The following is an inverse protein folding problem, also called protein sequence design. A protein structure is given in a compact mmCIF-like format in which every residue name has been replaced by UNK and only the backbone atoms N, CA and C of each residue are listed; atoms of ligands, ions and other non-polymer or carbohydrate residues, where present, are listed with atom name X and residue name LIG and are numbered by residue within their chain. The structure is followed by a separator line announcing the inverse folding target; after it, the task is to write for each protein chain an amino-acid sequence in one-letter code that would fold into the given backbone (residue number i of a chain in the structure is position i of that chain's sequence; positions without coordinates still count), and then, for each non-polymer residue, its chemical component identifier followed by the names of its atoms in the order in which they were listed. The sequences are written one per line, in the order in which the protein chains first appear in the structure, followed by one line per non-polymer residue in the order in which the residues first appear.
data_IF_370645692364
#
_entry.id   IF_370645692364
#
_cell.length_a   1.000
_cell.length_b   1.000
_cell.length_c   1.000
_cell.angle_alpha   90.00
_cell.angle_beta   90.00
_cell.angle_gamma   90.00
#
_symmetry.space_group_name_H-M   'P 1'
#
loop_
_entity.id
_entity.type
_entity.pdbx_description
1 polymer ?
#
# COMPACT_ATOMS: atom_id res chain seq x y z
N UNK A 1 -1.92 15.05 20.08
CA UNK A 1 -1.86 14.90 18.58
C UNK A 1 -1.82 13.65 18.04
N UNK A 2 -2.75 12.85 17.74
CA UNK A 2 -2.93 11.65 16.84
C UNK A 2 -2.55 11.49 15.16
N UNK A 3 -1.53 11.22 14.72
CA UNK A 3 -1.21 11.44 13.01
C UNK A 3 -1.06 9.76 12.80
N UNK A 4 -1.36 9.44 11.44
CA UNK A 4 -2.00 8.38 11.22
C UNK A 4 -1.46 8.92 9.19
N UNK A 5 -0.74 7.69 8.71
CA UNK A 5 -0.40 8.51 7.41
C UNK A 5 0.25 9.73 6.84
N UNK A 6 -0.55 10.63 6.28
CA UNK A 6 0.10 11.79 5.71
C UNK A 6 -0.23 12.52 7.48
N UNK A 7 -1.30 12.42 8.19
CA UNK A 7 -0.97 12.77 9.74
C UNK A 7 -0.15 12.91 9.98
N UNK A 8 1.17 11.89 9.73
CA UNK A 8 2.32 11.77 10.54
C UNK A 8 3.19 13.22 9.98
N UNK A 9 2.79 13.42 8.37
CA UNK A 9 3.87 15.20 7.95
C UNK A 9 3.56 15.99 8.55
N UNK A 10 1.99 16.19 8.34
CA UNK A 10 1.41 16.94 9.31
C UNK A 10 1.63 17.78 10.78
N UNK A 11 1.86 16.39 11.71
CA UNK A 11 2.22 16.48 13.11
C UNK A 11 3.53 16.73 13.20
N UNK A 12 4.30 16.05 12.42
CA UNK A 12 5.74 16.54 12.53
C UNK A 12 6.04 18.28 12.18
N UNK A 13 5.06 18.44 11.01
CA UNK A 13 5.83 20.19 10.63
C UNK A 13 5.13 20.64 11.62
N UNK A 14 3.98 20.80 12.03
CA UNK A 14 3.63 21.31 13.76
C UNK A 14 4.63 21.35 14.40
N UNK A 15 4.76 20.06 14.90
CA UNK A 15 5.77 20.41 15.99
C UNK A 15 6.99 21.13 16.00
N UNK A 16 7.29 20.84 14.85
CA UNK A 16 8.62 21.65 13.93
C UNK A 16 8.69 22.94 14.47
N UNK A 17 7.10 23.57 14.17
CA UNK A 17 6.97 24.76 13.96
C UNK A 17 6.59 25.81 15.51
N UNK A 18 5.54 25.02 16.28
CA UNK A 18 5.23 25.05 17.17
C UNK A 18 5.41 24.27 18.55
N UNK A 19 6.60 23.64 18.79
CA UNK A 19 7.35 22.84 19.66
C UNK A 19 6.50 23.04 21.01
N UNK A 20 6.51 24.61 21.59
CA UNK A 20 5.60 24.90 23.11
C UNK A 20 4.61 24.91 23.40
N UNK A 21 3.57 23.90 21.93
CA UNK A 21 2.26 23.62 21.83
C UNK A 21 1.74 22.19 21.67
N UNK A 22 2.97 21.63 21.29
CA UNK A 22 2.95 20.24 21.89
C UNK A 22 3.22 19.42 23.09
N UNK A 23 1.65 19.02 23.73
CA UNK A 23 1.70 18.35 25.41
C UNK A 23 1.97 16.52 24.90
N UNK A 24 1.33 16.05 23.77
CA UNK A 24 1.66 14.76 23.22
C UNK A 24 1.78 14.48 21.77
N UNK A 25 2.58 13.80 21.48
CA UNK A 25 2.89 13.26 20.03
C UNK A 25 2.33 11.83 20.11
N UNK A 26 1.63 11.39 18.93
CA UNK A 26 1.78 9.90 18.74
C UNK A 26 1.42 9.73 16.98
N UNK A 27 2.61 9.18 16.57
CA UNK A 27 2.61 8.91 14.81
C UNK A 27 2.84 7.80 14.82
N UNK A 28 2.04 7.17 13.36
CA UNK A 28 1.95 5.91 13.12
C UNK A 28 1.83 5.75 11.44
N UNK A 29 2.99 4.82 10.77
CA UNK A 29 2.88 5.22 9.62
C UNK A 29 3.36 6.24 8.82
N UNK A 30 4.44 6.24 9.58
CA UNK A 30 5.23 7.98 9.23
C UNK A 30 5.82 7.62 7.66
N UNK A 31 5.65 9.13 7.67
CA UNK A 31 5.90 9.60 6.09
C UNK A 31 7.36 10.51 6.35
N UNK A 32 8.40 10.03 5.63
CA UNK A 32 9.79 10.77 5.74
C UNK A 32 9.65 11.73 5.11
N UNK A 33 9.78 13.05 5.96
CA UNK A 33 9.78 14.57 5.35
C UNK A 33 11.06 14.92 4.46
N UNK A 34 12.25 13.63 4.80
CA UNK A 34 13.10 13.61 3.59
C UNK A 34 13.70 13.76 2.16
N UNK A 35 12.24 12.93 2.04
CA UNK A 35 12.00 12.31 0.50
C UNK A 35 10.90 12.24 -0.35
N UNK A 36 9.98 13.14 0.58
CA UNK A 36 8.61 13.76 0.59
C UNK A 36 7.96 13.69 -0.64
N UNK A 37 6.56 12.82 -1.16
CA UNK A 37 6.13 12.96 -2.45
C UNK A 37 7.07 11.55 -3.46
N UNK A 38 8.10 12.33 -4.33
CA UNK A 38 8.52 11.28 -5.37
C UNK A 38 9.52 10.24 -4.75
N UNK A 39 10.57 10.39 -3.76
CA UNK A 39 11.30 9.25 -3.64
C UNK A 39 10.76 8.15 -2.51
N UNK A 40 9.69 8.75 -1.96
CA UNK A 40 8.45 8.46 -1.04
C UNK A 40 7.72 7.38 -1.69
N UNK A 41 6.93 8.01 -2.89
CA UNK A 41 6.42 6.92 -3.06
C UNK A 41 7.14 5.94 -4.38
N UNK A 42 7.94 6.26 -4.84
CA UNK A 42 8.63 5.04 -5.33
C UNK A 42 9.32 3.90 -4.17
N UNK A 43 9.68 4.04 -3.62
CA UNK A 43 9.80 3.41 -2.36
C UNK A 43 8.94 2.66 -1.91
N UNK A 44 7.51 2.98 -1.89
CA UNK A 44 6.14 2.61 -1.47
C UNK A 44 5.86 2.00 -2.58
N UNK A 45 6.53 1.89 -3.79
CA UNK A 45 5.76 1.13 -4.66
C UNK A 45 6.46 -0.17 -4.72
N UNK A 46 7.93 0.12 -4.38
CA UNK A 46 8.62 -1.29 -4.33
C UNK A 46 7.76 -2.30 -3.38
N UNK A 47 7.91 -1.52 -1.70
CA UNK A 47 7.20 -2.10 -1.03
C UNK A 47 6.09 -3.30 -1.44
N UNK A 48 5.02 -2.17 -1.95
CA UNK A 48 3.59 -2.74 -2.44
C UNK A 48 4.05 -4.16 -3.71
N UNK A 49 5.17 -3.88 -4.28
CA UNK A 49 5.12 -4.88 -4.98
C UNK A 49 5.45 -6.31 -4.48
N UNK A 50 6.60 -6.19 -3.75
CA UNK A 50 6.97 -7.08 -2.59
C UNK A 50 5.67 -7.79 -1.87
N UNK A 51 4.42 -6.97 -1.26
CA UNK A 51 3.50 -6.87 -0.37
C UNK A 51 2.33 -8.08 -1.12
N UNK A 52 2.59 -7.36 -2.63
CA UNK A 52 1.38 -8.32 -3.67
C UNK A 52 2.21 -9.77 -3.90
N UNK A 53 3.79 -9.60 -3.77
CA UNK A 53 4.26 -10.99 -3.95
C UNK A 53 3.64 -12.04 -3.03
N UNK A 54 3.64 -11.29 -1.96
CA UNK A 54 3.77 -12.05 -0.80
C UNK A 54 1.97 -12.66 -0.71
N UNK A 55 1.42 -11.34 -1.08
CA UNK A 55 -0.29 -12.08 -0.96
C UNK A 55 -0.78 -13.34 -1.90
N UNK A 56 -0.18 -12.97 -3.41
CA UNK A 56 0.01 -14.28 -4.02
C UNK A 56 0.42 -15.47 -3.60
N UNK A 57 1.36 -15.32 -2.79
CA UNK A 57 1.86 -16.62 -2.71
C UNK A 57 1.19 -17.21 -1.01
N UNK A 58 0.30 -16.24 -0.88
CA UNK A 58 -0.69 -16.55 0.12
C UNK A 58 -1.90 -17.34 -0.30
N UNK A 59 -2.50 -16.69 -1.47
CA UNK A 59 -3.35 -17.12 -2.26
C UNK A 59 -3.40 -18.46 -2.97
N UNK A 60 -1.72 -18.72 -3.45
CA UNK A 60 -1.36 -20.19 -3.90
C UNK A 60 -1.32 -21.13 -2.63
N UNK A 61 -1.36 -21.19 -1.65
CA UNK A 61 -1.03 -21.67 -0.37
C UNK A 61 -2.65 -22.16 -0.08
N UNK A 62 -3.40 -21.42 -0.57
CA UNK A 62 -4.81 -21.11 -0.08
C UNK A 62 -5.85 -21.63 -0.93
N UNK A 63 -5.24 -22.56 -2.51
CA UNK A 63 -5.83 -22.51 -3.28
C UNK A 63 -7.33 -23.86 -3.44
N UNK A 64 -7.37 -24.38 -1.99
CA UNK A 64 -8.58 -25.19 -1.97
C UNK A 64 -10.00 -24.18 -1.65
N UNK A 65 -9.86 -22.90 -1.29
CA UNK A 65 -10.36 -22.27 -0.57
C UNK A 65 -10.64 -21.35 -2.13
N UNK A 66 -9.39 -20.92 -3.28
CA UNK A 66 -9.55 -19.92 -4.12
C UNK A 66 -9.56 -20.62 -5.96
N UNK A 67 -9.18 -21.79 -6.16
CA UNK A 67 -9.15 -22.35 -7.36
C UNK A 67 -8.07 -21.77 -8.20
N UNK A 68 -7.32 -20.74 -7.42
CA UNK A 68 -6.36 -19.91 -8.71
C UNK A 68 -5.11 -20.94 -9.12
N UNK A 69 -4.84 -22.04 -7.94
CA UNK A 69 -3.71 -22.83 -9.07
C UNK A 69 -2.82 -22.59 -7.21
N UNK A 70 -1.57 -23.38 -6.99
CA UNK A 70 -0.98 -24.06 -5.68
C UNK A 70 0.46 -23.04 -6.35
N UNK A 71 0.85 -22.44 -7.48
CA UNK A 71 1.88 -21.79 -7.96
C UNK A 71 1.31 -20.00 -7.68
N UNK A 72 2.38 -19.29 -7.58
CA UNK A 72 2.52 -17.89 -7.06
C UNK A 72 2.27 -17.81 -8.61
N UNK A 73 3.16 -17.44 -9.35
CA UNK A 73 3.11 -16.88 -10.48
C UNK A 73 2.10 -17.47 -11.90
N UNK A 74 1.25 -18.60 -11.67
CA UNK A 74 0.28 -18.72 -12.02
C UNK A 74 -0.63 -17.81 -11.50
N UNK A 75 -0.94 -17.61 -10.05
CA UNK A 75 -1.79 -16.86 -9.51
C UNK A 75 -1.62 -15.47 -10.24
N UNK A 76 -0.44 -15.08 -10.44
CA UNK A 76 0.00 -13.49 -10.86
C UNK A 76 -0.65 -13.52 -12.38
N UNK A 77 -0.51 -14.58 -13.38
CA UNK A 77 -0.79 -15.09 -14.41
C UNK A 77 -2.83 -14.46 -14.62
N UNK A 78 -2.98 -15.14 -13.54
CA UNK A 78 -4.88 -14.78 -13.06
C UNK A 78 -5.44 -13.75 -13.22
N UNK A 79 -4.48 -13.05 -12.43
CA UNK A 79 -4.55 -11.38 -11.68
C UNK A 79 -4.43 -10.80 -13.11
N UNK A 80 -3.19 -11.27 -13.71
CA UNK A 80 -3.18 -9.97 -15.01
C UNK A 80 -4.02 -10.46 -15.84
N UNK A 81 -4.68 -11.03 -16.31
CA UNK A 81 -5.43 -11.19 -17.56
C UNK A 81 -7.00 -11.02 -16.71
N UNK A 82 -7.12 -11.00 -15.66
CA UNK A 82 -8.54 -10.27 -14.69
C UNK A 82 -8.16 -8.84 -15.46
N UNK A 83 -7.49 -7.92 -14.97
CA UNK A 83 -7.15 -6.37 -15.16
C UNK A 83 -7.02 -6.00 -16.33
N UNK A 84 -6.69 -7.21 -17.69
CA UNK A 84 -6.92 -6.91 -19.03
C UNK A 84 -8.05 -6.94 -19.48
N UNK A 85 -8.65 -7.73 -18.82
CA UNK A 85 -10.42 -7.98 -19.36
C UNK A 85 -10.98 -6.82 -18.63
N UNK A 86 -11.01 -6.53 -17.11
CA UNK A 86 -11.26 -5.26 -16.57
C UNK A 86 -11.13 -4.00 -17.31
N UNK A 87 -9.76 -3.62 -18.10
CA UNK A 87 -9.57 -2.96 -18.79
C UNK A 87 -9.99 -2.64 -20.12
N UNK A 88 -10.80 -3.48 -20.57
CA UNK A 88 -11.70 -3.73 -22.11
C UNK A 88 -13.03 -3.54 -21.92
N UNK A 89 -13.49 -4.31 -20.88
CA UNK A 89 -15.07 -4.44 -19.87
C UNK A 89 -15.11 -4.26 -18.39
N UNK A 90 -14.81 -2.88 -18.31
CA UNK A 90 -15.05 -3.04 -16.50
C UNK A 90 -16.28 -3.40 -16.23
N UNK A 91 -16.09 -3.78 -14.78
CA UNK A 91 -16.89 -4.85 -14.17
C UNK A 91 -18.38 -4.14 -13.83
N UNK A 92 -18.81 -2.75 -14.05
CA UNK A 92 -19.88 -1.97 -13.53
C UNK A 92 -20.23 -1.61 -15.49
N UNK A 93 -21.30 -1.95 -15.44
CA UNK A 93 -22.24 -1.17 -17.07
C UNK A 93 -22.70 -0.02 -16.24
N UNK A 94 -22.73 1.12 -16.62
CA UNK A 94 -23.40 2.60 -16.49
C UNK A 94 -24.64 2.21 -17.24
#
# INVERSE_FOLDING_TARGET
YFGYSYGTYLGAVYAKLFPQRVRRLVLDSIVNPEGVWYENNIRQDYAFNDRHRAFLAWVARHDAAYGLGTDPAVVEAKWKAMRAALAMNPAEKK
#
